data_IF_535331120263
#
_entry.id   IF_535331120263
#
_cell.length_a   1.000
_cell.length_b   1.000
_cell.length_c   1.000
_cell.angle_alpha   90.00
_cell.angle_beta   90.00
_cell.angle_gamma   90.00
#
_symmetry.space_group_name_H-M   'P 1'
#
loop_
_entity.id
_entity.type
_entity.pdbx_description
1 polymer ?
#
# COMPACT_ATOMS: atom_id res chain seq x y z
N UNK A 1 24.26 22.42 27.69
CA UNK A 1 24.70 23.61 28.94
C UNK A 1 25.71 24.07 28.02
N UNK A 2 25.19 25.75 27.76
CA UNK A 2 26.47 26.05 27.16
C UNK A 2 27.91 26.21 27.84
N UNK A 3 29.10 25.90 27.06
CA UNK A 3 30.12 25.97 28.37
C UNK A 3 30.75 28.09 29.01
N UNK A 4 31.00 27.98 30.07
CA UNK A 4 32.01 29.08 30.40
C UNK A 4 33.08 29.12 29.48
N UNK A 5 33.01 30.50 29.28
CA UNK A 5 34.55 30.90 28.26
C UNK A 5 35.26 31.96 29.40
N UNK A 6 37.10 31.33 29.65
CA UNK A 6 37.34 32.76 29.85
C UNK A 6 38.73 33.64 29.58
N UNK A 7 38.13 34.65 29.34
CA UNK A 7 39.09 35.77 28.20
C UNK A 7 39.74 36.26 29.45
N UNK A 8 40.95 37.00 29.49
CA UNK A 8 42.22 37.83 30.09
C UNK A 8 41.94 37.69 31.66
N UNK A 9 40.98 36.28 31.76
CA UNK A 9 40.88 36.59 33.67
C UNK A 9 39.44 36.28 33.85
N UNK A 10 38.53 36.97 33.05
CA UNK A 10 36.99 37.29 33.28
C UNK A 10 36.24 36.03 32.87
N UNK A 11 35.21 35.52 33.43
CA UNK A 11 34.88 34.27 32.97
C UNK A 11 33.26 34.87 32.41
N UNK A 12 32.66 34.40 31.23
CA UNK A 12 31.75 34.51 30.47
C UNK A 12 30.93 33.17 30.64
N UNK A 13 29.49 33.10 31.32
CA UNK A 13 29.08 32.04 31.48
C UNK A 13 28.19 31.55 30.32
N UNK A 14 28.00 30.18 30.04
CA UNK A 14 26.94 29.88 29.21
C UNK A 14 26.66 30.48 27.68
N UNK A 15 28.28 30.36 27.57
CA UNK A 15 28.53 31.19 25.95
C UNK A 15 28.04 30.20 24.85
N UNK A 16 27.07 30.35 23.60
CA UNK A 16 26.64 29.61 22.72
C UNK A 16 27.72 29.75 21.67
N UNK A 17 28.35 30.85 21.00
CA UNK A 17 29.36 31.45 20.21
C UNK A 17 30.45 32.08 20.39
N UNK A 18 31.78 32.10 20.53
CA UNK A 18 32.58 33.07 20.45
C UNK A 18 32.99 33.73 18.53
N UNK A 19 33.19 34.60 18.89
CA UNK A 19 34.08 35.28 17.25
C UNK A 19 34.83 35.85 17.94
N UNK A 20 36.07 35.58 17.10
CA UNK A 20 37.85 36.51 17.04
C UNK A 20 37.94 37.12 16.06
N UNK A 21 38.44 38.52 16.36
CA UNK A 21 38.54 39.21 14.42
C UNK A 21 39.86 38.18 13.97
N UNK A 22 39.94 38.04 12.34
CA UNK A 22 40.77 38.16 12.02
C UNK A 22 42.50 38.89 11.74
N UNK A 23 43.61 38.50 11.92
CA UNK A 23 44.77 38.76 12.03
C UNK A 23 44.58 40.14 10.79
N UNK A 24 44.53 39.29 9.85
CA UNK A 24 44.67 39.66 8.35
C UNK A 24 43.40 39.91 7.43
N UNK A 25 42.86 41.03 7.03
CA UNK A 25 41.66 41.34 6.28
C UNK A 25 40.79 41.62 6.86
N UNK A 26 39.41 41.77 6.65
CA UNK A 26 38.16 42.42 7.37
C UNK A 26 37.27 40.93 7.48
N UNK A 27 36.92 41.39 8.87
CA UNK A 27 35.97 39.55 9.65
C UNK A 27 36.54 39.21 10.86
N UNK A 28 35.72 38.37 11.13
CA UNK A 28 35.83 37.74 12.09
C UNK A 28 35.64 35.73 12.52
N UNK A 29 36.49 34.90 13.23
CA UNK A 29 36.34 33.27 12.50
C UNK A 29 34.96 33.03 13.61
N UNK A 30 34.46 32.72 13.79
CA UNK A 30 33.26 31.99 14.55
C UNK A 30 33.31 30.21 14.59
N UNK A 31 33.06 30.49 16.75
CA UNK A 31 33.01 29.08 16.87
C UNK A 31 31.70 28.59 17.78
N UNK A 32 31.46 27.63 17.73
CA UNK A 32 30.07 27.41 17.91
C UNK A 32 30.14 26.05 19.50
N UNK A 33 29.37 26.13 20.43
CA UNK A 33 29.42 25.60 21.46
C UNK A 33 28.47 23.84 20.96
N UNK A 34 29.37 22.60 20.48
CA UNK A 34 28.42 21.55 19.85
C UNK A 34 28.07 20.70 21.03
N UNK A 35 28.57 21.08 22.38
CA UNK A 35 28.43 19.90 23.28
C UNK A 35 26.81 19.45 23.36
N UNK A 36 26.10 20.22 22.96
CA UNK A 36 24.80 19.82 22.73
C UNK A 36 24.15 18.75 21.31
N UNK A 37 25.54 18.90 20.84
CA UNK A 37 25.09 18.59 19.35
C UNK A 37 25.51 16.79 19.06
N UNK A 38 24.68 15.77 19.04
CA UNK A 38 24.41 14.11 18.95
C UNK A 38 24.30 13.69 17.64
N UNK A 39 24.59 13.87 16.49
CA UNK A 39 24.32 13.51 15.54
C UNK A 39 25.57 12.83 14.92
N UNK A 40 25.19 11.06 14.52
CA UNK A 40 25.95 10.32 14.10
C UNK A 40 26.36 10.39 12.66
N UNK A 41 27.73 9.84 12.18
CA UNK A 41 27.75 10.09 10.80
C UNK A 41 26.85 8.97 10.01
N UNK A 42 26.38 7.89 10.52
CA UNK A 42 24.92 7.63 9.52
C UNK A 42 23.75 8.31 9.94
N UNK A 43 23.41 9.45 10.63
CA UNK A 43 22.41 10.45 10.81
C UNK A 43 22.91 11.81 9.94
N UNK A 44 23.78 11.89 9.02
CA UNK A 44 23.69 12.80 7.83
C UNK A 44 24.71 12.27 6.60
N UNK A 45 24.06 12.77 5.51
CA UNK A 45 24.33 12.44 4.49
C UNK A 45 25.68 12.14 3.82
N UNK A 46 25.98 11.31 2.81
CA UNK A 46 27.15 10.82 2.24
C UNK A 46 27.01 12.49 1.55
N UNK A 47 28.41 12.77 1.32
CA UNK A 47 28.80 14.17 1.00
C UNK A 47 28.42 15.01 2.00
N UNK A 48 28.11 15.04 3.22
CA UNK A 48 27.54 16.23 3.69
C UNK A 48 28.74 16.07 4.83
N UNK A 49 29.07 16.93 5.98
CA UNK A 49 29.30 16.95 7.29
C UNK A 49 28.76 17.86 8.51
N UNK A 50 29.09 17.30 9.58
CA UNK A 50 28.86 18.85 10.97
C UNK A 50 29.72 18.37 12.00
N UNK A 51 30.18 19.51 12.41
CA UNK A 51 31.48 19.71 13.66
C UNK A 51 29.99 19.03 15.04
N UNK A 52 30.21 18.32 15.65
CA UNK A 52 29.61 18.10 17.05
C UNK A 52 31.00 17.79 18.28
N UNK A 53 30.19 17.54 19.42
CA UNK A 53 31.41 17.78 20.37
C UNK A 53 32.42 16.94 20.45
N UNK A 54 32.46 15.94 19.64
CA UNK A 54 33.97 15.34 19.80
C UNK A 54 34.65 15.57 18.02
N UNK A 55 34.23 16.87 17.08
CA UNK A 55 34.92 17.26 16.15
C UNK A 55 33.97 17.01 14.75
N UNK A 56 35.17 16.93 13.71
CA UNK A 56 34.68 16.84 12.31
C UNK A 56 34.11 15.38 12.16
N UNK A 57 32.58 15.25 11.36
CA UNK A 57 31.92 14.10 11.34
C UNK A 57 31.67 14.10 9.49
N UNK A 58 32.06 13.37 8.79
CA UNK A 58 31.45 12.85 7.74
C UNK A 58 30.37 12.38 7.95
N UNK A 59 29.43 12.34 6.84
CA UNK A 59 28.20 11.63 6.79
C UNK A 59 28.13 10.73 6.13
N UNK A 60 27.69 9.23 6.57
CA UNK A 60 27.82 7.94 6.09
C UNK A 60 26.30 7.38 5.12
N UNK A 61 24.97 8.41 5.61
CA UNK A 61 23.28 8.01 5.39
C UNK A 61 23.30 8.29 3.83
N UNK A 62 23.70 6.74 2.88
CA UNK A 62 23.03 7.11 1.40
C UNK A 62 21.77 7.91 1.15
N UNK A 63 21.99 8.26 0.12
CA UNK A 63 20.99 9.40 -0.63
C UNK A 63 19.99 8.00 -1.79
N UNK A 64 18.91 7.58 -1.22
CA UNK A 64 18.04 6.55 -1.99
C UNK A 64 17.10 7.15 -3.17
N UNK A 65 17.38 8.69 -3.05
CA UNK A 65 16.51 9.55 -3.53
C UNK A 65 14.94 8.88 -3.45
N UNK A 66 14.17 8.17 -4.54
CA UNK A 66 12.58 7.81 -4.90
C UNK A 66 13.14 6.68 -5.44
N UNK A 67 12.71 5.85 -4.30
CA UNK A 67 13.01 3.91 -4.45
C UNK A 67 11.49 3.48 -4.77
N UNK A 68 11.27 3.28 -5.54
CA UNK A 68 9.65 2.52 -6.08
C UNK A 68 10.06 0.75 -6.08
N UNK A 69 9.12 -0.06 -5.62
CA UNK A 69 9.13 -1.17 -5.66
C UNK A 69 7.41 -1.79 -6.06
N UNK A 70 7.95 -3.21 -6.01
CA UNK A 70 6.51 -3.83 -6.83
C UNK A 70 6.38 -5.56 -6.03
N UNK A 71 4.71 -5.17 -5.68
CA UNK A 71 4.71 -6.46 -4.92
C UNK A 71 4.14 -7.52 -5.69
N UNK A 72 4.24 -8.68 -6.28
CA UNK A 72 3.79 -9.51 -7.40
C UNK A 72 3.32 -10.96 -6.89
N UNK A 73 3.13 -11.41 -5.70
CA UNK A 73 2.71 -12.39 -5.04
C UNK A 73 1.73 -12.01 -3.33
N UNK A 74 0.94 -12.78 -3.67
CA UNK A 74 0.39 -12.92 -2.22
C UNK A 74 0.98 -13.19 -0.97
N UNK A 75 2.16 -13.31 -0.82
CA UNK A 75 2.99 -13.50 0.01
C UNK A 75 4.55 -12.69 -0.10
N UNK A 76 4.61 -11.81 -1.16
CA UNK A 76 5.70 -10.85 -1.64
C UNK A 76 6.16 -10.11 -0.84
N UNK A 77 7.03 -9.65 -0.43
CA UNK A 77 7.48 -8.77 0.23
C UNK A 77 8.57 -7.82 -0.40
N UNK A 78 8.28 -6.36 0.13
CA UNK A 78 9.65 -5.60 -0.69
C UNK A 78 10.80 -4.81 0.32
N UNK A 79 11.83 -5.29 0.58
CA UNK A 79 12.36 -4.70 2.06
C UNK A 79 12.81 -2.94 0.83
N UNK A 80 12.76 -2.11 1.64
CA UNK A 80 12.99 -0.78 1.69
C UNK A 80 14.20 -0.71 2.48
N UNK A 81 15.92 -0.34 1.66
CA UNK A 81 16.85 0.12 2.14
C UNK A 81 16.99 1.31 3.34
N UNK A 82 17.46 1.03 3.79
CA UNK A 82 17.95 2.11 4.62
C UNK A 82 18.90 3.07 3.88
N UNK A 83 18.29 4.72 4.59
CA UNK A 83 19.39 6.22 4.17
C UNK A 83 17.79 6.49 3.97
N UNK A 84 18.16 7.86 3.16
CA UNK A 84 17.26 9.20 2.91
C UNK A 84 16.53 8.64 1.68
N UNK A 85 15.24 9.01 1.78
CA UNK A 85 14.06 8.60 0.39
C UNK A 85 13.82 10.42 0.89
N UNK A 86 13.28 10.77 -0.44
CA UNK A 86 12.84 11.92 -1.01
C UNK A 86 11.78 12.19 -0.88
N UNK A 87 10.86 11.02 0.12
CA UNK A 87 9.05 11.02 -0.38
C UNK A 87 8.72 10.53 -1.48
N UNK A 88 8.92 10.72 -2.53
CA UNK A 88 8.30 10.38 -4.23
C UNK A 88 8.82 9.20 -4.18
N UNK A 89 8.93 8.21 -3.74
CA UNK A 89 8.91 7.18 -3.82
C UNK A 89 7.59 5.93 -3.25
N UNK A 90 7.44 5.23 -3.83
CA UNK A 90 6.28 4.55 -3.54
C UNK A 90 6.24 2.32 -3.94
N UNK A 91 5.72 1.90 -2.61
CA UNK A 91 5.27 0.14 -3.23
C UNK A 91 4.01 0.12 -3.56
N UNK A 92 3.83 -0.85 -4.75
CA UNK A 92 2.50 -0.99 -5.13
C UNK A 92 2.35 -2.34 -5.90
N UNK A 93 1.12 -2.86 -5.75
CA UNK A 93 0.92 -4.08 -6.51
C UNK A 93 1.23 -4.22 -7.68
N UNK A 94 1.95 -5.10 -8.23
CA UNK A 94 2.15 -4.83 -9.66
C UNK A 94 1.10 -4.67 -10.56
N UNK A 95 1.16 -3.86 -11.81
CA UNK A 95 0.08 -3.38 -12.79
C UNK A 95 -0.47 -4.94 -13.09
N UNK A 96 0.28 -6.38 -13.57
CA UNK A 96 -0.17 -7.41 -13.81
C UNK A 96 -1.07 -8.41 -13.24
N UNK A 97 -0.45 -8.38 -11.42
CA UNK A 97 -1.54 -8.66 -10.35
C UNK A 97 -2.88 -7.52 -10.36
N UNK A 98 -2.75 -6.20 -10.43
CA UNK A 98 -3.84 -5.40 -10.37
C UNK A 98 -4.82 -5.78 -11.64
N UNK A 99 -4.59 -5.93 -12.72
CA UNK A 99 -5.20 -6.29 -13.79
C UNK A 99 -5.98 -7.40 -13.39
N UNK A 100 -5.38 -8.59 -12.86
CA UNK A 100 -6.24 -9.87 -12.38
C UNK A 100 -7.31 -9.57 -11.26
N UNK A 101 -7.32 -8.52 -10.79
CA UNK A 101 -8.76 -7.95 -9.92
C UNK A 101 -9.69 -7.84 -10.82
N UNK A 102 -10.27 -8.50 -11.00
CA UNK A 102 -11.49 -8.36 -12.59
C UNK A 102 -13.10 -8.55 -11.81
N UNK A 103 -14.20 -8.26 -11.74
CA UNK A 103 -14.54 -8.26 -10.85
C UNK A 103 -15.65 -9.32 -11.50
N UNK A 104 -15.90 -9.94 -12.63
CA UNK A 104 -16.29 -11.24 -12.79
C UNK A 104 -15.83 -12.06 -12.50
N UNK A 105 -14.10 -12.58 -11.48
CA UNK A 105 -13.78 -13.05 -10.93
C UNK A 105 -14.00 -13.46 -9.46
N UNK A 106 -14.51 -12.22 -9.28
CA UNK A 106 -14.96 -12.33 -7.33
C UNK A 106 -16.51 -12.00 -7.19
N UNK A 107 -16.65 -13.67 -6.19
CA UNK A 107 -17.61 -13.55 -5.96
C UNK A 107 -18.89 -12.19 -5.35
N UNK A 108 -20.46 -12.50 -5.71
CA UNK A 108 -21.19 -11.47 -5.11
C UNK A 108 -20.83 -11.24 -3.63
N UNK A 109 -21.35 -9.96 -3.59
CA UNK A 109 -21.10 -9.39 -1.98
C UNK A 109 -19.72 -9.27 -1.19
N UNK A 110 -18.45 -9.73 -1.96
CA UNK A 110 -16.91 -10.01 -1.87
C UNK A 110 -16.81 -8.63 -2.40
N UNK A 111 -15.88 -7.93 -1.69
CA UNK A 111 -14.62 -6.62 -1.83
C UNK A 111 -13.29 -7.32 -1.93
N UNK A 112 -12.60 -6.78 -3.24
CA UNK A 112 -11.01 -7.12 -2.82
C UNK A 112 -10.12 -6.16 -2.97
N UNK A 113 -9.54 -5.40 -2.50
CA UNK A 113 -8.42 -4.31 -2.77
C UNK A 113 -9.34 -2.89 -3.67
N UNK A 114 -10.93 -3.01 -2.97
CA UNK A 114 -11.96 -2.10 -3.22
C UNK A 114 -12.53 -2.25 -4.65
N UNK A 115 -12.84 -3.45 -5.32
CA UNK A 115 -13.01 -3.82 -6.52
C UNK A 115 -14.23 -4.82 -6.07
N UNK A 116 -15.64 -4.74 -6.31
CA UNK A 116 -16.60 -5.20 -6.05
C UNK A 116 -16.57 -6.65 -6.53
N UNK A 117 -17.09 -7.67 -6.30
CA UNK A 117 -17.56 -8.94 -7.10
C UNK A 117 -18.77 -8.26 -8.08
N UNK A 118 -18.97 -8.94 -8.64
CA UNK A 118 -19.97 -8.82 -9.64
C UNK A 118 -20.88 -9.69 -9.62
N UNK A 119 -22.71 -9.28 -9.24
CA UNK A 119 -23.36 -9.50 -8.80
C UNK A 119 -24.14 -10.97 -9.36
N UNK A 120 -23.67 -11.47 -10.56
CA UNK A 120 -23.70 -12.74 -11.26
C UNK A 120 -22.82 -13.50 -11.19
N UNK A 121 -21.65 -13.70 -10.04
CA UNK A 121 -20.71 -14.80 -9.74
C UNK A 121 -21.24 -14.67 -8.59
N UNK A 122 -21.81 -16.05 -8.16
CA UNK A 122 -22.47 -16.53 -7.43
C UNK A 122 -22.09 -18.29 -7.25
N UNK A 123 -21.96 -18.33 -5.90
CA UNK A 123 -22.13 -20.21 -5.33
C UNK A 123 -23.47 -20.63 -5.92
N UNK A 124 -23.15 -21.70 -6.81
CA UNK A 124 -24.33 -22.61 -6.77
C UNK A 124 -24.16 -23.72 -6.09
N UNK A 125 -23.37 -24.56 -5.33
CA UNK A 125 -23.52 -25.47 -4.50
C UNK A 125 -24.68 -25.89 -3.84
N UNK A 126 -25.58 -25.08 -3.02
CA UNK A 126 -26.57 -25.33 -2.60
C UNK A 126 -28.03 -25.59 -3.38
N UNK A 127 -27.59 -25.45 -4.97
CA UNK A 127 -29.05 -25.29 -5.76
C UNK A 127 -29.08 -27.11 -5.67
N UNK A 128 -30.31 -27.16 -5.53
CA UNK A 128 -31.02 -28.73 -5.83
C UNK A 128 -32.21 -28.88 -6.98
N UNK A 129 -32.32 -28.33 -8.26
CA UNK A 129 -32.73 -28.06 -8.88
C UNK A 129 -32.32 -29.41 -10.06
N UNK A 130 -33.02 -30.59 -10.34
CA UNK A 130 -32.79 -31.78 -11.38
C UNK A 130 -33.27 -31.63 -12.79
N UNK A 131 -32.93 -32.02 -13.51
CA UNK A 131 -33.21 -31.84 -15.29
C UNK A 131 -34.91 -32.24 -15.20
N UNK A 132 -34.91 -33.27 -14.23
CA UNK A 132 -36.63 -33.28 -14.29
C UNK A 132 -37.64 -32.36 -13.68
N UNK A 133 -36.86 -31.34 -13.14
CA UNK A 133 -37.52 -30.50 -12.16
C UNK A 133 -37.47 -28.64 -13.22
N UNK A 134 -36.77 -28.84 -14.43
CA UNK A 134 -36.68 -27.78 -15.38
C UNK A 134 -37.48 -27.99 -16.49
N UNK A 135 -38.27 -26.99 -16.74
CA UNK A 135 -38.88 -26.65 -18.25
C UNK A 135 -38.19 -27.32 -19.81
N UNK A 136 -38.49 -28.49 -20.34
CA UNK A 136 -37.85 -28.45 -21.30
C UNK A 136 -37.00 -27.27 -22.36
N UNK A 137 -35.62 -27.62 -22.78
CA UNK A 137 -35.34 -26.28 -23.15
C UNK A 137 -34.71 -25.22 -22.39
N UNK A 138 -35.09 -24.90 -21.04
CA UNK A 138 -34.62 -24.04 -20.37
C UNK A 138 -33.42 -24.42 -19.79
N UNK A 139 -32.60 -23.80 -18.96
CA UNK A 139 -31.27 -24.29 -18.51
C UNK A 139 -30.78 -23.59 -17.19
N UNK A 140 -30.13 -24.30 -16.08
CA UNK A 140 -29.76 -23.44 -15.25
C UNK A 140 -28.26 -23.97 -14.84
N UNK A 141 -27.92 -23.15 -13.65
CA UNK A 141 -26.30 -24.26 -13.42
C UNK A 141 -26.52 -24.41 -11.98
N UNK A 142 -25.89 -25.72 -11.57
CA UNK A 142 -25.81 -26.22 -10.49
C UNK A 142 -24.78 -26.61 -9.82
N UNK A 143 -24.03 -26.28 -8.95
CA UNK A 143 -22.79 -26.52 -8.75
C UNK A 143 -21.68 -26.79 -9.80
N UNK A 144 -22.20 -25.84 -10.55
CA UNK A 144 -21.12 -24.90 -11.58
C UNK A 144 -21.34 -25.92 -13.10
N UNK A 145 -22.35 -27.01 -12.90
CA UNK A 145 -22.96 -26.97 -13.96
C UNK A 145 -24.01 -27.06 -14.35
N UNK A 146 -23.80 -26.74 -16.08
CA UNK A 146 -25.19 -26.55 -16.70
C UNK A 146 -26.03 -27.64 -16.95
N UNK A 147 -27.20 -27.48 -16.46
CA UNK A 147 -27.66 -28.20 -16.69
C UNK A 147 -29.33 -28.27 -17.61
N UNK A 148 -29.31 -28.90 -18.72
CA UNK A 148 -30.83 -28.50 -19.47
C UNK A 148 -32.09 -29.51 -19.03
N UNK A 149 -33.14 -28.63 -18.59
CA UNK A 149 -34.24 -28.79 -18.72
C UNK A 149 -34.77 -30.30 -19.44
N UNK A 150 -35.53 -31.28 -18.84
CA UNK A 150 -36.62 -32.49 -19.34
C UNK A 150 -37.68 -32.55 -18.96
N UNK A 151 -37.71 -31.50 -18.07
CA UNK A 151 -39.64 -31.24 -17.89
C UNK A 151 -41.07 -31.01 -18.49
N UNK A 152 -41.29 -32.50 -19.38
CA UNK A 152 -42.41 -32.27 -20.35
C UNK A 152 -43.75 -31.42 -19.75
N UNK A 153 -44.08 -29.84 -20.03
CA UNK A 153 -45.45 -29.55 -19.89
C UNK A 153 -46.56 -30.11 -20.68
N UNK A 154 -47.70 -30.62 -20.28
CA UNK A 154 -48.99 -31.18 -21.09
C UNK A 154 -49.79 -29.75 -21.04
N UNK A 155 -50.76 -29.23 -22.08
CA UNK A 155 -51.42 -28.45 -21.92
C UNK A 155 -52.66 -29.00 -21.70
N UNK A 156 -53.27 -27.88 -20.80
CA UNK A 156 -55.17 -28.34 -20.30
C UNK A 156 -55.68 -27.51 -20.49
N UNK A 157 -56.47 -27.49 -21.49
CA UNK A 157 -58.39 -26.79 -22.21
C UNK A 157 -59.39 -27.09 -21.71
N UNK A 158 -59.95 -26.15 -20.53
CA UNK A 158 -61.31 -26.31 -20.19
C UNK A 158 -62.29 -25.66 -21.05
N UNK A 159 -63.50 -26.49 -21.39
CA UNK A 159 -64.65 -26.24 -22.39
C UNK A 159 -65.19 -25.29 -20.98
N UNK A 160 -65.96 -24.01 -21.60
CA UNK A 160 -66.44 -23.39 -20.85
C UNK A 160 -67.79 -23.35 -20.41
N UNK A 161 -68.52 -24.15 -21.31
CA UNK A 161 -69.84 -24.33 -21.19
C UNK A 161 -70.14 -25.89 -20.17
N UNK A 162 -69.51 -27.02 -20.96
CA UNK A 162 -69.12 -28.42 -19.98
C UNK A 162 -68.87 -28.72 -19.02
N UNK A 163 -67.70 -28.07 -18.82
CA UNK A 163 -66.96 -27.98 -17.94
C UNK A 163 -65.52 -29.05 -17.49
N UNK A 164 -65.66 -29.96 -19.17
CA UNK A 164 -64.81 -30.79 -19.22
C UNK A 164 -63.79 -30.35 -19.67
N UNK A 165 -62.49 -31.40 -18.95
CA UNK A 165 -60.84 -30.91 -18.88
C UNK A 165 -60.27 -32.15 -20.24
N UNK A 166 -59.60 -31.47 -21.28
CA UNK A 166 -59.02 -31.59 -22.27
C UNK A 166 -57.50 -31.56 -22.20
N UNK A 167 -56.68 -32.82 -22.29
CA UNK A 167 -54.85 -32.57 -21.92
C UNK A 167 -54.43 -32.90 -23.74
N UNK A 168 -53.68 -32.04 -24.01
CA UNK A 168 -53.20 -32.22 -25.27
C UNK A 168 -51.64 -31.79 -24.92
#
# INVERSE_FOLDING_TARGET
>A
MAKNVKINSVVYAEVPQVSIPLAEGQGTAVFYDTTGAAAASGDILTGKSAFIGNGFVAGSMPNNGAISGSISKADGTYTIPAGFHNGKGAVRISSEEQAKLVSGNIKSGVTVLGISGKSSVVDTSDATAAAGTIVSGKTAYINGTKVTGSLTTVSVSQDSLTKILTVE
#
